data_IF_260440056871
#
_entry.id   IF_260440056871
#
_cell.length_a   1.000
_cell.length_b   1.000
_cell.length_c   1.000
_cell.angle_alpha   90.00
_cell.angle_beta   90.00
_cell.angle_gamma   90.00
#
_symmetry.space_group_name_H-M   'P 1'
#
loop_
_entity.id
_entity.type
_entity.pdbx_description
1 polymer ?
#
# COMPACT_ATOMS: atom_id res chain seq x y z
N UNK A 1 -2.82 6.17 20.99
CA UNK A 1 -3.81 6.53 20.25
C UNK A 1 -2.84 6.71 18.65
N UNK A 2 -4.58 5.98 18.04
CA UNK A 2 -3.86 5.94 16.87
C UNK A 2 -4.51 7.08 16.30
N UNK A 3 -3.62 7.62 15.11
CA UNK A 3 -4.68 8.55 14.12
C UNK A 3 -5.06 7.50 13.11
N UNK A 4 -6.20 7.31 12.42
CA UNK A 4 -7.36 7.05 11.83
C UNK A 4 -7.95 8.18 10.41
N UNK A 5 -7.89 7.90 9.32
CA UNK A 5 -8.30 8.31 8.28
C UNK A 5 -9.30 7.62 7.05
N UNK A 6 -10.61 8.39 6.83
CA UNK A 6 -10.77 7.64 6.00
C UNK A 6 -10.31 8.00 4.45
N UNK A 7 -9.46 6.88 3.66
CA UNK A 7 -9.31 7.06 1.80
C UNK A 7 -9.71 6.33 1.26
N UNK A 8 -10.60 7.02 0.09
CA UNK A 8 -11.23 6.07 -0.66
C UNK A 8 -12.43 5.32 0.16
N UNK A 9 -13.00 5.51 1.03
CA UNK A 9 -14.10 4.57 1.35
C UNK A 9 -13.88 3.56 2.41
N UNK A 10 -12.11 3.25 2.71
CA UNK A 10 -11.52 2.68 3.76
C UNK A 10 -10.70 3.36 4.82
N UNK A 11 -10.91 2.77 5.81
CA UNK A 11 -10.24 3.70 7.13
C UNK A 11 -8.82 2.95 7.57
N UNK A 12 -8.05 3.81 7.60
CA UNK A 12 -6.54 3.56 7.40
C UNK A 12 -5.93 4.25 8.59
N UNK A 13 -4.90 3.11 9.30
CA UNK A 13 -3.88 4.28 10.62
C UNK A 13 -2.88 4.69 9.51
N UNK A 14 -2.78 6.03 10.39
CA UNK A 14 -1.92 7.14 9.35
C UNK A 14 -0.62 6.26 10.37
N UNK A 15 0.68 6.12 9.52
CA UNK A 15 1.41 5.36 10.40
C UNK A 15 3.00 6.50 9.73
N UNK A 16 4.25 5.83 10.50
CA UNK A 16 5.19 6.86 9.37
C UNK A 16 4.92 5.94 8.52
N UNK A 17 5.52 4.39 8.20
CA UNK A 17 5.58 4.04 6.64
C UNK A 17 4.17 4.48 5.59
N UNK A 18 3.22 4.96 6.33
CA UNK A 18 1.99 5.42 4.85
C UNK A 18 2.82 6.99 4.74
N UNK A 19 3.28 7.67 5.79
CA UNK A 19 4.13 9.37 5.50
C UNK A 19 5.43 9.04 4.60
N UNK A 20 6.16 8.30 4.99
CA UNK A 20 7.71 7.43 4.10
C UNK A 20 7.40 7.55 2.36
N UNK A 21 5.99 6.41 2.89
CA UNK A 21 5.30 6.50 1.18
C UNK A 21 4.76 7.07 0.59
N UNK A 22 4.30 8.56 0.92
CA UNK A 22 4.08 9.75 0.64
C UNK A 22 5.38 10.80 0.10
N UNK A 23 6.25 10.32 1.41
CA UNK A 23 7.60 11.78 1.22
C UNK A 23 8.14 11.07 -0.04
N UNK A 24 8.31 9.91 -0.47
CA UNK A 24 8.90 8.76 -1.01
C UNK A 24 8.45 9.37 -2.89
N UNK A 25 7.26 9.78 -3.09
CA UNK A 25 6.77 10.23 -4.34
C UNK A 25 6.93 11.36 -4.71
N UNK A 26 7.67 12.34 -4.04
CA UNK A 26 7.92 13.31 -4.86
C UNK A 26 9.37 13.15 -5.30
N UNK A 27 10.14 12.07 -5.01
CA UNK A 27 11.55 11.63 -5.59
C UNK A 27 11.11 9.70 -6.63
N UNK A 28 10.22 9.44 -6.72
CA UNK A 28 9.40 7.87 -6.99
C UNK A 28 8.86 8.34 -8.13
N UNK A 29 9.00 8.24 -9.47
CA UNK A 29 8.06 8.34 -10.49
C UNK A 29 6.89 7.65 -10.15
N UNK A 30 6.80 6.47 -9.83
CA UNK A 30 5.80 5.51 -9.99
C UNK A 30 4.89 5.98 -8.74
N UNK A 31 5.04 6.06 -7.42
CA UNK A 31 4.47 6.76 -6.26
C UNK A 31 4.06 7.48 -6.90
N UNK A 32 4.96 8.87 -7.04
CA UNK A 32 4.16 10.01 -7.56
C UNK A 32 3.11 10.08 -9.02
N UNK A 33 3.42 8.97 -9.84
CA UNK A 33 1.99 9.08 -10.51
C UNK A 33 0.90 7.92 -9.99
N UNK A 34 0.63 7.15 -9.01
CA UNK A 34 -0.43 6.69 -8.37
C UNK A 34 -0.71 7.91 -7.69
N UNK A 35 -0.16 8.61 -6.97
CA UNK A 35 -1.02 9.79 -6.07
C UNK A 35 -1.35 10.50 -7.12
N UNK A 36 -0.63 11.27 -8.12
CA UNK A 36 -1.74 12.15 -8.72
C UNK A 36 -2.91 11.59 -9.57
N UNK A 37 -3.12 10.15 -10.23
CA UNK A 37 -3.74 9.95 -10.90
C UNK A 37 -4.62 9.28 -10.26
N UNK A 38 -4.86 8.49 -9.14
CA UNK A 38 -5.76 7.61 -7.93
C UNK A 38 -5.86 8.24 -6.76
N UNK A 39 -4.83 8.99 -6.22
CA UNK A 39 -5.13 9.93 -4.68
C UNK A 39 -4.17 8.85 -4.22
N UNK A 40 -4.32 9.19 -2.94
CA UNK A 40 -3.83 8.72 -1.16
C UNK A 40 -4.25 7.27 -0.74
N UNK A 41 -5.87 7.58 -0.95
CA UNK A 41 -6.25 5.57 -0.84
C UNK A 41 -5.77 4.84 -1.63
N UNK A 42 -5.47 5.04 -2.74
CA UNK A 42 -4.81 3.70 -3.68
C UNK A 42 -3.24 3.87 -3.54
N UNK A 43 -2.82 4.38 -2.49
CA UNK A 43 -1.37 4.57 -2.30
C UNK A 43 -1.48 3.99 -1.17
N UNK A 44 -2.71 4.06 0.04
CA UNK A 44 -2.19 3.20 1.23
C UNK A 44 -2.84 1.89 0.75
N UNK A 45 -3.75 1.76 -0.20
CA UNK A 45 -4.01 0.22 -0.16
C UNK A 45 -2.87 -0.56 -1.09
N UNK A 46 -2.02 0.13 -2.27
CA UNK A 46 -0.68 -0.71 -2.35
C UNK A 46 0.00 -0.94 -1.49
N UNK A 47 0.05 -0.08 -0.70
CA UNK A 47 1.00 -0.45 0.85
C UNK A 47 0.22 -1.77 1.85
N UNK A 48 -0.86 -1.71 1.54
CA UNK A 48 -1.68 -2.91 2.54
C UNK A 48 -1.26 -3.99 1.24
N UNK A 49 -1.17 -3.93 0.08
CA UNK A 49 -0.77 -5.90 -0.69
C UNK A 49 1.00 -5.64 -0.55
N UNK A 50 1.60 -4.39 -0.33
CA UNK A 50 3.03 -4.40 -0.78
C UNK A 50 3.96 -5.28 0.58
N UNK A 51 3.32 -5.14 1.94
CA UNK A 51 3.65 -5.71 3.55
C UNK A 51 3.36 -7.54 2.66
N UNK A 52 2.24 -8.07 2.37
CA UNK A 52 2.78 -9.06 2.26
C UNK A 52 3.34 -9.84 1.04
N UNK A 53 3.25 -8.96 0.32
CA UNK A 53 4.66 -9.17 -1.24
C UNK A 53 5.63 -9.62 -0.61
N UNK A 54 5.92 -8.49 0.20
CA UNK A 54 7.38 -8.24 0.77
C UNK A 54 7.79 -9.47 1.78
N UNK A 55 6.85 -9.55 2.44
CA UNK A 55 6.71 -10.68 3.65
C UNK A 55 6.71 -12.19 2.30
N UNK A 56 6.57 -12.68 1.08
CA UNK A 56 6.86 -13.28 0.22
C UNK A 56 5.67 -14.45 0.19
N UNK A 57 4.16 -14.14 1.26
CA UNK A 57 3.00 -14.76 1.51
C UNK A 57 1.98 -13.97 0.07
N UNK A 58 2.49 -13.56 -0.74
CA UNK A 58 1.72 -12.86 -1.62
C UNK A 58 2.85 -12.89 -3.06
N UNK A 59 2.32 -12.93 -4.20
CA UNK A 59 3.40 -12.78 -5.10
C UNK A 59 3.17 -12.01 -5.47
N UNK A 60 4.10 -10.83 -6.52
CA UNK A 60 4.18 -9.28 -6.89
C UNK A 60 3.13 -9.59 -7.92
N UNK A 61 2.57 -10.28 -8.64
CA UNK A 61 1.51 -10.44 -9.93
C UNK A 61 0.20 -10.81 -9.00
N UNK A 62 0.31 -11.40 -8.19
CA UNK A 62 -1.14 -11.45 -7.30
C UNK A 62 -1.12 -10.02 -7.22
N UNK A 63 -0.55 -9.80 -6.00
CA UNK A 63 -1.21 -8.30 -5.64
C UNK A 63 -0.92 -6.94 -6.40
N UNK A 64 -0.06 -6.87 -7.60
CA UNK A 64 -0.05 -6.12 -8.54
C UNK A 64 -2.16 -5.93 -8.77
N UNK A 65 -2.73 -7.24 -9.73
CA UNK A 65 -3.75 -7.58 -9.84
C UNK A 65 -4.81 -7.17 -8.84
N UNK A 66 -4.66 -7.17 -7.53
CA UNK A 66 -5.22 -7.09 -6.21
C UNK A 66 -5.99 -5.26 -6.45
N UNK A 67 -4.51 -4.22 -6.92
CA UNK A 67 -4.88 -3.00 -7.16
C UNK A 67 -5.61 -2.67 -7.40
N UNK A 68 -6.21 -2.80 -8.68
CA UNK A 68 -7.44 -3.07 -9.22
C UNK A 68 -6.56 -1.63 -10.82
N UNK A 69 -5.50 -1.55 -10.59
CA UNK A 69 -4.46 -0.77 -11.73
C UNK A 69 -4.00 -1.95 -13.19
N UNK A 70 -3.37 -1.35 -14.06
CA UNK A 70 -2.66 -1.76 -15.36
C UNK A 70 -1.46 -2.66 -14.83
N UNK A 71 -1.33 -3.76 -14.92
CA UNK A 71 -0.58 -4.96 -14.18
C UNK A 71 0.80 -4.58 -14.37
N UNK A 72 1.33 -3.85 -15.44
CA UNK A 72 2.84 -3.34 -15.03
C UNK A 72 3.05 -2.44 -14.03
N UNK A 73 1.90 -1.31 -14.25
CA UNK A 73 1.86 0.05 -13.35
C UNK A 73 1.75 -0.68 -12.13
N UNK A 74 0.94 -1.41 -11.61
CA UNK A 74 0.34 -2.18 -10.41
C UNK A 74 1.87 -3.09 -9.75
N UNK A 75 2.68 -3.92 -10.56
CA UNK A 75 4.00 -4.10 -10.40
C UNK A 75 5.14 -2.95 -10.12
N UNK A 76 5.32 -2.03 -10.81
CA UNK A 76 6.33 -0.77 -10.33
C UNK A 76 5.63 -0.29 -9.25
N UNK A 77 4.90 0.05 -8.95
CA UNK A 77 4.20 0.91 -7.34
C UNK A 77 4.65 -0.28 -6.52
N UNK A 78 4.37 -1.58 -6.59
CA UNK A 78 4.57 -2.54 -5.74
C UNK A 78 6.45 -2.58 -5.25
N UNK A 79 7.05 -2.75 -6.17
CA UNK A 79 8.71 -2.82 -6.55
C UNK A 79 9.18 -1.61 -5.06
N UNK A 80 8.63 -0.46 -6.11
CA UNK A 80 9.07 1.03 -5.10
C UNK A 80 8.64 1.04 -3.67
N UNK A 81 6.77 0.32 -3.42
CA UNK A 81 7.14 0.44 -1.77
C UNK A 81 7.56 -1.22 -0.83
N UNK A 82 8.42 -1.95 -2.09
CA UNK A 82 9.23 -2.80 -1.31
C UNK A 82 10.12 -1.98 -0.40
N UNK A 83 10.63 -1.19 -0.54
CA UNK A 83 12.02 -0.15 -0.18
C UNK A 83 11.46 0.19 1.51
N UNK A 84 10.30 0.95 0.92
CA UNK A 84 9.85 1.64 1.69
C UNK A 84 9.62 0.71 3.19
N UNK A 85 8.62 -0.18 2.95
CA UNK A 85 8.45 -1.77 3.76
C UNK A 85 9.53 -2.28 4.43
N UNK A 86 10.36 -2.85 3.80
CA UNK A 86 12.13 -2.87 4.09
C UNK A 86 12.93 -1.75 5.16
N UNK A 87 12.98 -0.42 5.08
CA UNK A 87 13.40 0.72 5.52
C UNK A 87 12.42 1.10 6.78
N UNK A 88 10.97 0.92 6.80
CA UNK A 88 10.48 1.20 7.84
C UNK A 88 10.10 0.14 9.16
N UNK A 89 10.47 -0.92 8.45
CA UNK A 89 10.09 -2.21 9.31
C UNK A 89 10.63 -2.06 10.38
N UNK A 90 12.00 -1.64 10.43
CA UNK A 90 13.36 -1.35 11.41
C UNK A 90 13.04 0.06 12.37
N UNK A 91 12.60 0.46 12.00
CA UNK A 91 12.23 2.28 12.27
C UNK A 91 10.68 2.86 13.06
N UNK A 92 9.69 2.19 12.30
CA UNK A 92 8.79 2.48 12.70
C UNK A 92 7.71 1.99 13.71
N UNK A 93 7.73 2.21 14.67
CA UNK A 93 7.35 2.01 15.87
C UNK A 93 6.10 1.64 15.93
N UNK A 94 5.03 2.04 15.03
CA UNK A 94 3.49 1.77 14.50
C UNK A 94 3.71 0.78 13.33
N UNK A 95 4.73 0.07 13.07
CA UNK A 95 5.03 -0.61 11.68
C UNK A 95 3.70 -2.18 11.89
N UNK A 96 3.23 -2.58 12.83
CA UNK A 96 2.08 -3.75 13.07
C UNK A 96 0.97 -2.94 12.74
N UNK A 97 0.62 -2.00 12.56
CA UNK A 97 -0.80 -1.08 12.70
C UNK A 97 -0.90 -0.79 11.19
N UNK A 98 0.46 -0.86 10.21
CA UNK A 98 -0.08 -0.55 8.67
C UNK A 98 -0.90 -1.69 8.14
N UNK A 99 -1.81 -1.56 7.69
CA UNK A 99 -2.74 -2.85 7.22
C UNK A 99 -2.11 -3.73 6.45
N UNK A 100 -2.85 -4.57 6.35
CA UNK A 100 -2.08 -6.49 5.57
C UNK A 100 -3.07 -6.75 4.82
N UNK A 101 -3.12 -6.50 3.39
CA UNK A 101 -3.63 -7.97 2.98
C UNK A 101 -4.03 -9.43 2.95
N UNK A 102 -3.02 -10.03 3.90
CA UNK A 102 -3.30 -11.38 4.68
C UNK A 102 -4.52 -11.22 5.86
N UNK A 103 -4.51 -10.13 6.95
CA UNK A 103 -5.40 -9.98 7.84
C UNK A 103 -6.71 -9.74 7.55
N UNK A 104 -7.37 -8.86 6.41
CA UNK A 104 -8.59 -8.59 5.27
C UNK A 104 -8.46 -9.37 4.16
N UNK A 105 -9.22 -10.51 3.82
CA UNK A 105 -9.36 -10.68 2.40
C UNK A 105 -9.97 -9.91 1.89
N UNK A 106 -10.00 -9.53 0.30
CA UNK A 106 -10.26 -8.66 -0.57
C UNK A 106 -11.88 -8.93 -0.45
N UNK A 107 -12.99 -7.70 -0.18
CA UNK A 107 -14.52 -8.33 0.18
C UNK A 107 -14.87 -9.48 -1.28
N UNK A 108 -15.48 -10.11 -1.13
CA UNK A 108 -15.85 -11.03 -2.12
C UNK A 108 -17.13 -9.79 -2.69
N UNK A 109 -16.95 -9.46 -4.01
CA UNK A 109 -17.81 -9.26 -4.76
C UNK A 109 -19.63 -9.15 -4.31
N UNK A 110 -19.45 -8.52 -4.14
CA UNK A 110 -21.52 -8.16 -3.23
C UNK A 110 -21.90 -8.23 -5.06
N UNK A 111 -21.97 -9.53 -5.45
CA UNK A 111 -23.21 -9.62 -6.88
C UNK A 111 -24.39 -8.96 -6.52
N UNK A 112 -24.59 -8.08 -7.12
CA UNK A 112 -25.74 -7.67 -7.47
C UNK A 112 -26.65 -8.86 -8.59
#
# INVERSE_FOLDING_TARGET
MLLTANLDGAEYTITPTLIEAVGRSSRDQDLGLVLEKHGLGKLAAALTYAIPYVDGGMSERVAARELGVQPAFGIAILQALRDVVLDMRAVDPYFEHVQNARAHPPAENHSE
#
